data_IF_927170469794
#
_entry.id   IF_927170469794
#
_cell.length_a   1.000
_cell.length_b   1.000
_cell.length_c   1.000
_cell.angle_alpha   90.00
_cell.angle_beta   90.00
_cell.angle_gamma   90.00
#
_symmetry.space_group_name_H-M   'P 1'
#
loop_
_entity.id
_entity.type
_entity.pdbx_description
1 polymer ?
#
# COMPACT_ATOMS: atom_id res chain seq x y z
N UNK A 1 -43.02 39.80 -23.84
CA UNK A 1 -42.85 39.29 -22.41
C UNK A 1 -42.64 37.43 -22.51
N UNK A 2 -43.82 36.94 -23.42
CA UNK A 2 -43.35 35.60 -23.57
C UNK A 2 -41.94 34.60 -23.56
N UNK A 3 -41.25 35.62 -24.96
CA UNK A 3 -40.01 34.80 -25.08
C UNK A 3 -39.13 35.05 -24.30
N UNK A 4 -38.85 36.29 -23.02
CA UNK A 4 -38.01 35.89 -22.28
C UNK A 4 -38.04 34.97 -21.27
N UNK A 5 -39.12 34.87 -20.67
CA UNK A 5 -39.44 33.75 -19.76
C UNK A 5 -39.53 31.99 -20.35
N UNK A 6 -39.11 32.39 -21.97
CA UNK A 6 -39.02 30.90 -22.23
C UNK A 6 -37.59 30.44 -21.93
N UNK A 7 -36.21 31.37 -22.84
CA UNK A 7 -34.84 31.37 -22.48
C UNK A 7 -34.84 31.19 -21.03
N UNK A 8 -35.22 31.88 -19.44
CA UNK A 8 -34.95 31.65 -18.44
C UNK A 8 -34.92 30.25 -17.79
N UNK A 9 -36.43 29.48 -18.67
CA UNK A 9 -37.09 28.02 -18.10
C UNK A 9 -35.97 27.16 -19.05
N UNK A 10 -35.22 27.39 -19.97
CA UNK A 10 -34.61 26.88 -20.92
C UNK A 10 -32.87 26.51 -19.95
N UNK A 11 -33.01 28.20 -20.01
CA UNK A 11 -31.37 28.00 -18.94
C UNK A 11 -31.65 27.15 -17.58
N UNK A 12 -32.56 27.43 -16.87
CA UNK A 12 -32.91 26.59 -15.35
C UNK A 12 -33.37 25.10 -15.82
N UNK A 13 -33.90 24.80 -16.46
CA UNK A 13 -33.62 23.21 -17.41
C UNK A 13 -32.44 22.72 -17.87
N UNK A 14 -31.27 23.37 -18.19
CA UNK A 14 -30.03 23.11 -18.22
C UNK A 14 -29.01 22.88 -17.68
N UNK A 15 -29.13 23.82 -16.53
CA UNK A 15 -28.63 23.92 -14.95
C UNK A 15 -28.95 22.91 -13.87
N UNK A 16 -30.10 22.21 -14.01
CA UNK A 16 -31.04 21.19 -13.39
C UNK A 16 -30.18 20.02 -13.88
N UNK A 17 -29.75 19.75 -15.01
CA UNK A 17 -29.78 18.34 -15.89
C UNK A 17 -28.12 18.05 -15.34
N UNK A 18 -27.28 18.67 -14.97
CA UNK A 18 -25.54 18.64 -14.85
C UNK A 18 -25.17 17.92 -13.57
N UNK A 19 -26.29 17.50 -12.37
CA UNK A 19 -26.13 16.59 -11.20
C UNK A 19 -26.31 15.11 -11.33
N UNK A 20 -25.15 15.00 -12.07
CA UNK A 20 -25.24 13.06 -11.94
C UNK A 20 -24.11 13.40 -10.73
N UNK A 21 -24.55 12.82 -9.76
CA UNK A 21 -23.74 12.76 -7.95
C UNK A 21 -23.28 11.49 -9.14
N UNK A 22 -22.06 11.12 -9.71
CA UNK A 22 -21.31 10.08 -9.61
C UNK A 22 -20.70 9.60 -8.56
N UNK A 23 -21.34 8.14 -8.15
CA UNK A 23 -21.15 8.10 -6.68
C UNK A 23 -19.99 7.60 -6.72
N UNK A 24 -18.86 8.48 -5.81
CA UNK A 24 -17.41 8.32 -6.17
C UNK A 24 -17.07 7.11 -5.64
N UNK A 25 -16.65 6.56 -6.42
CA UNK A 25 -15.72 5.54 -6.50
C UNK A 25 -14.20 4.89 -5.46
N UNK A 26 -14.51 4.09 -5.06
CA UNK A 26 -13.46 3.30 -3.75
C UNK A 26 -12.17 3.88 -4.23
N UNK A 27 -11.47 4.40 -4.37
CA UNK A 27 -10.13 4.74 -4.14
C UNK A 27 -9.30 5.41 -2.98
N UNK A 28 -7.52 5.02 -3.48
CA UNK A 28 -6.62 6.27 -2.88
C UNK A 28 -6.94 7.37 -2.76
N UNK A 29 -6.93 8.00 -1.76
CA UNK A 29 -7.20 9.89 -1.83
C UNK A 29 -5.82 10.51 -1.66
N UNK A 30 -5.42 11.41 -2.24
CA UNK A 30 -4.00 12.14 -1.90
C UNK A 30 -4.34 12.93 -0.80
N UNK A 31 -3.55 14.30 -0.81
CA UNK A 31 -3.28 15.01 0.13
C UNK A 31 -4.26 15.65 0.15
N UNK A 32 -4.92 16.38 -0.89
CA UNK A 32 -6.20 17.11 -1.45
C UNK A 32 -7.56 16.45 -1.33
N UNK A 33 -7.26 15.17 -1.01
CA UNK A 33 -8.57 14.36 -1.65
C UNK A 33 -9.31 13.80 -2.65
N UNK A 34 -8.27 13.83 -3.63
CA UNK A 34 -8.57 13.93 -4.91
C UNK A 34 -8.15 11.92 -5.42
N UNK A 35 -9.32 11.50 -5.89
CA UNK A 35 -8.77 10.01 -5.97
C UNK A 35 -7.56 9.89 -7.53
N UNK A 36 -6.63 9.03 -6.51
CA UNK A 36 -5.13 8.72 -7.11
C UNK A 36 -5.58 6.83 -7.94
N UNK A 37 -4.50 7.09 -8.94
CA UNK A 37 -4.28 5.44 -9.17
C UNK A 37 -3.23 4.67 -7.99
N UNK A 38 -2.37 5.29 -7.02
CA UNK A 38 -1.33 4.62 -6.34
C UNK A 38 -0.84 6.23 -5.66
N UNK A 39 -0.23 6.00 -4.02
CA UNK A 39 0.12 6.88 -3.42
C UNK A 39 1.63 5.64 -2.78
N UNK A 40 2.66 6.37 -2.45
CA UNK A 40 3.19 5.91 -1.18
C UNK A 40 4.01 7.02 -0.24
N UNK A 41 3.78 6.59 1.62
CA UNK A 41 4.12 7.67 2.09
C UNK A 41 5.84 7.10 2.66
N UNK A 42 6.26 7.85 3.04
CA UNK A 42 7.32 7.60 4.23
C UNK A 42 7.13 8.12 5.44
N UNK A 43 7.14 8.18 6.30
CA UNK A 43 6.89 9.16 8.15
C UNK A 43 8.11 8.44 8.48
N UNK A 44 8.71 10.01 8.72
CA UNK A 44 9.82 10.29 9.78
C UNK A 44 9.63 9.48 10.74
N UNK A 45 11.11 9.24 11.57
CA UNK A 45 11.27 8.84 12.72
C UNK A 45 11.31 10.38 13.49
N UNK A 46 10.62 9.48 14.93
CA UNK A 46 10.77 10.81 16.14
C UNK A 46 12.62 11.06 16.16
N UNK A 47 12.57 12.18 15.86
CA UNK A 47 14.17 12.61 16.30
C UNK A 47 13.98 12.63 18.10
N UNK A 48 15.73 12.24 18.47
CA UNK A 48 15.78 12.45 20.29
C UNK A 48 16.87 13.62 20.56
N UNK A 49 16.67 14.95 19.98
CA UNK A 49 17.11 15.54 20.13
C UNK A 49 16.07 16.52 20.47
N UNK A 50 16.60 17.71 21.83
CA UNK A 50 15.05 18.30 22.22
C UNK A 50 15.22 19.64 21.37
N UNK A 51 15.68 20.53 20.89
CA UNK A 51 16.00 21.39 19.54
C UNK A 51 14.94 20.85 18.53
N UNK A 52 14.59 19.62 18.07
CA UNK A 52 13.97 19.08 17.22
C UNK A 52 12.30 18.95 17.14
N UNK A 53 11.84 19.72 16.59
CA UNK A 53 10.50 19.98 16.33
C UNK A 53 9.51 19.06 15.92
N UNK A 54 9.93 17.08 15.35
CA UNK A 54 9.59 16.47 15.01
C UNK A 54 9.54 15.91 15.49
N UNK A 55 7.53 15.37 16.08
CA UNK A 55 7.02 14.87 16.85
C UNK A 55 6.91 13.18 16.05
N UNK A 56 7.24 12.88 14.87
CA UNK A 56 7.37 11.84 14.56
C UNK A 56 6.11 11.17 13.70
N UNK A 57 5.51 12.19 13.33
CA UNK A 57 4.67 11.95 12.80
C UNK A 57 4.00 12.65 10.83
N UNK A 58 5.45 13.31 11.01
CA UNK A 58 5.53 14.10 10.04
C UNK A 58 6.27 12.97 8.94
N UNK A 59 5.60 13.20 7.72
CA UNK A 59 5.65 12.41 6.47
C UNK A 59 6.13 13.08 5.21
N UNK A 60 6.74 12.36 4.26
CA UNK A 60 7.08 12.74 2.75
C UNK A 60 5.95 11.32 2.21
N UNK A 61 5.50 12.14 0.97
CA UNK A 61 4.48 11.70 -0.07
C UNK A 61 4.82 11.59 -1.68
N UNK A 62 4.46 11.13 -1.75
CA UNK A 62 4.66 10.81 -3.47
C UNK A 62 3.35 9.98 -4.45
N UNK A 63 2.73 10.58 -4.77
CA UNK A 63 1.80 9.54 -6.11
C UNK A 63 1.95 9.63 -7.63
N UNK A 64 1.26 8.73 -8.01
CA UNK A 64 0.83 8.39 -9.37
C UNK A 64 0.61 10.16 -10.36
N UNK A 65 0.65 10.98 -9.95
CA UNK A 65 0.38 12.58 -10.59
C UNK A 65 1.29 13.13 -10.56
N UNK A 66 1.89 13.73 -8.93
CA UNK A 66 2.65 14.34 -8.40
C UNK A 66 4.32 13.35 -9.36
N UNK A 67 4.41 12.18 -9.21
CA UNK A 67 5.75 11.26 -9.28
C UNK A 67 7.10 12.33 -8.80
N UNK A 68 6.78 12.84 -7.60
CA UNK A 68 7.84 13.67 -6.93
C UNK A 68 7.72 13.61 -5.63
N UNK A 69 8.61 13.23 -4.26
CA UNK A 69 8.57 13.35 -3.01
C UNK A 69 8.43 14.83 -2.94
N UNK A 70 7.49 15.17 -2.15
CA UNK A 70 6.97 16.30 -1.44
C UNK A 70 6.71 16.12 0.33
N UNK A 71 7.13 16.79 1.00
CA UNK A 71 7.12 16.73 2.21
C UNK A 71 5.40 17.32 2.78
N UNK A 72 4.34 16.58 2.95
CA UNK A 72 3.37 16.50 3.74
C UNK A 72 3.24 17.56 4.60
N UNK A 73 1.72 19.09 4.56
CA UNK A 73 1.41 19.22 5.57
C UNK A 73 0.91 18.78 6.28
N UNK A 74 0.03 17.72 6.34
CA UNK A 74 -0.74 17.50 7.45
C UNK A 74 -0.07 16.37 8.48
N UNK A 75 0.14 15.88 9.53
CA UNK A 75 0.93 14.91 10.21
C UNK A 75 -0.24 13.84 9.96
N UNK A 76 0.53 12.61 10.20
CA UNK A 76 0.30 10.98 10.11
C UNK A 76 -0.76 10.97 10.81
N UNK A 77 -1.62 11.46 11.90
CA UNK A 77 -2.30 11.01 12.96
C UNK A 77 -3.74 11.97 12.44
N UNK A 78 -3.73 13.15 11.86
CA UNK A 78 -4.95 13.70 11.04
C UNK A 78 -5.89 13.31 10.43
N UNK A 79 -7.34 13.15 10.65
CA UNK A 79 -8.25 12.78 9.43
C UNK A 79 -7.90 13.35 8.04
N UNK A 80 -7.11 14.40 7.99
CA UNK A 80 -6.89 14.88 6.56
C UNK A 80 -5.58 14.40 5.82
N UNK A 81 -5.21 13.33 6.79
CA UNK A 81 -3.60 13.06 6.08
C UNK A 81 -4.24 11.66 5.17
N UNK A 82 -2.99 11.69 3.89
CA UNK A 82 -3.41 10.44 3.24
C UNK A 82 -4.02 9.32 3.67
N UNK A 83 -3.81 8.97 4.38
CA UNK A 83 -4.08 7.28 5.46
C UNK A 83 -5.63 7.87 6.13
N UNK A 84 -6.15 8.53 6.69
CA UNK A 84 -7.02 9.71 7.17
C UNK A 84 -8.83 9.56 5.96
N UNK A 85 -7.51 9.96 5.24
CA UNK A 85 -8.42 10.53 3.84
C UNK A 85 -9.25 8.79 3.40
N UNK A 86 -7.68 8.09 2.97
CA UNK A 86 -8.18 6.97 2.18
C UNK A 86 -9.23 5.96 2.99
N UNK A 87 -8.57 6.11 4.38
CA UNK A 87 -9.78 4.83 5.09
C UNK A 87 -11.21 5.63 5.48
N UNK A 88 -11.10 6.83 5.74
CA UNK A 88 -12.54 6.94 5.57
C UNK A 88 -13.64 6.69 5.28
N UNK A 89 -13.27 6.01 3.51
CA UNK A 89 -14.19 4.91 3.21
C UNK A 89 -14.72 4.27 3.52
N UNK A 90 -13.65 3.62 4.30
CA UNK A 90 -14.18 2.17 5.30
C UNK A 90 -14.95 2.76 6.20
N UNK A 91 -14.73 3.45 6.88
CA UNK A 91 -15.62 4.18 7.96
C UNK A 91 -17.00 3.72 7.28
N UNK A 92 -16.84 4.93 7.02
CA UNK A 92 -18.26 5.03 6.30
C UNK A 92 -18.85 3.83 5.25
N UNK A 93 -18.20 3.28 4.83
CA UNK A 93 -19.15 1.50 3.82
C UNK A 93 -19.31 0.76 5.32
N UNK A 94 -18.48 0.74 6.48
CA UNK A 94 -18.58 0.10 7.47
C UNK A 94 -19.87 0.48 8.43
N UNK A 95 -20.02 1.38 8.70
CA UNK A 95 -21.36 2.23 9.06
C UNK A 95 -22.71 2.33 8.41
N UNK A 96 -22.48 2.39 6.92
CA UNK A 96 -23.79 2.31 5.68
C UNK A 96 -24.33 0.87 6.05
N UNK A 97 -23.70 -0.59 6.45
CA UNK A 97 -23.69 -1.72 6.54
C UNK A 97 -24.60 -2.34 4.97
N UNK A 98 -23.99 -1.79 4.11
CA UNK A 98 -23.74 -2.36 2.73
C UNK A 98 -23.26 -3.41 2.38
N UNK A 99 -24.29 -4.04 2.05
CA UNK A 99 -24.01 -5.62 1.12
C UNK A 99 -22.70 -5.19 -0.01
N UNK A 100 -23.08 -4.14 -0.50
CA UNK A 100 -22.48 -3.81 -1.69
C UNK A 100 -20.28 -3.65 -2.01
N UNK A 101 -20.17 -3.48 -0.78
CA UNK A 101 -18.67 -3.31 -0.14
C UNK A 101 -18.17 -4.22 0.83
N UNK A 102 -17.01 -4.97 0.15
CA UNK A 102 -16.52 -5.67 1.27
C UNK A 102 -15.01 -4.51 1.92
N UNK A 103 -14.72 -5.50 3.47
CA UNK A 103 -13.38 -5.07 4.00
C UNK A 103 -12.91 -5.98 4.58
N UNK A 104 -11.28 -5.96 4.43
CA UNK A 104 -10.62 -6.84 5.24
C UNK A 104 -9.17 -6.03 5.95
N UNK A 105 -9.01 -6.18 6.90
CA UNK A 105 -8.09 -5.59 7.92
C UNK A 105 -7.41 -6.89 8.62
N UNK A 106 -5.61 -6.40 8.31
CA UNK A 106 -4.94 -7.45 8.85
C UNK A 106 -3.52 -6.98 9.53
N UNK A 107 -3.14 -7.53 10.34
CA UNK A 107 -1.87 -7.07 11.16
C UNK A 107 -1.02 -8.22 12.39
N UNK A 108 -0.27 -8.08 11.97
CA UNK A 108 0.42 -9.16 13.12
C UNK A 108 0.94 -9.01 14.42
N UNK A 109 0.59 -7.68 14.58
CA UNK A 109 0.50 -6.51 15.69
C UNK A 109 -0.63 -5.60 15.87
N UNK A 110 -1.40 -6.76 16.26
CA UNK A 110 -3.23 -6.33 16.14
C UNK A 110 -3.28 -4.78 17.27
N UNK A 111 -4.21 -3.97 16.40
CA UNK A 111 -4.74 -3.08 17.90
C UNK A 111 -5.20 -3.28 18.95
N UNK A 112 -4.61 -2.80 19.67
CA UNK A 112 -4.61 -3.16 21.31
C UNK A 112 -4.14 -4.22 21.77
N UNK A 113 -3.59 -5.08 21.06
CA UNK A 113 -2.71 -6.47 21.62
C UNK A 113 -1.81 -6.23 22.51
N UNK A 114 -1.18 -6.53 23.41
CA UNK A 114 0.49 -6.71 23.50
C UNK A 114 1.44 -7.49 22.93
N UNK A 115 0.38 -8.83 22.46
CA UNK A 115 1.43 -9.66 21.84
C UNK A 115 1.06 -9.77 19.97
N UNK A 116 2.60 -10.30 19.68
CA UNK A 116 2.77 -10.26 17.97
C UNK A 116 2.10 -12.14 17.91
N UNK A 117 1.50 -12.22 17.03
CA UNK A 117 1.10 -13.45 16.67
C UNK A 117 2.42 -14.18 15.62
N UNK A 118 2.82 -14.79 15.92
CA UNK A 118 3.87 -15.64 15.30
C UNK A 118 3.62 -16.92 14.13
N UNK A 119 1.95 -17.25 14.37
CA UNK A 119 1.64 -18.13 13.79
C UNK A 119 1.37 -17.80 12.07
N UNK A 120 1.24 -16.01 12.12
CA UNK A 120 0.79 -15.64 10.80
C UNK A 120 1.86 -14.59 10.23
N UNK A 121 1.83 -14.39 8.95
CA UNK A 121 2.99 -13.85 8.55
C UNK A 121 3.34 -12.29 9.11
N UNK A 122 4.42 -11.92 8.97
CA UNK A 122 4.79 -10.61 9.45
C UNK A 122 4.15 -9.34 8.04
N UNK A 123 3.07 -9.10 8.44
CA UNK A 123 2.47 -8.81 6.84
C UNK A 123 0.86 -7.95 7.70
N UNK A 124 0.77 -6.42 6.91
CA UNK A 124 0.06 -5.52 7.63
C UNK A 124 -0.96 -4.88 6.45
N UNK A 125 -2.24 -4.51 6.48
CA UNK A 125 -3.27 -3.88 5.79
C UNK A 125 -4.11 -3.81 5.41
N UNK A 126 -4.84 -3.13 5.04
CA UNK A 126 -6.16 -2.65 4.96
C UNK A 126 -6.82 -3.07 3.11
N UNK A 127 -7.72 -3.75 3.02
CA UNK A 127 -8.43 -3.90 1.65
C UNK A 127 -9.81 -3.73 1.82
N UNK A 128 -10.58 -2.55 0.85
CA UNK A 128 -11.60 -2.33 0.58
C UNK A 128 -12.15 -2.16 -0.95
N UNK A 129 -13.59 -2.53 -1.04
CA UNK A 129 -13.47 -3.04 -2.55
C UNK A 129 -14.84 -3.13 -2.39
N UNK A 130 -15.68 -2.48 -3.86
CA UNK A 130 -16.93 -3.29 -4.40
C UNK A 130 -16.52 -3.91 -5.82
N UNK A 131 -17.55 -4.01 -6.17
CA UNK A 131 -17.79 -4.66 -8.11
C UNK A 131 -16.84 -3.93 -8.97
N UNK A 132 -16.65 -2.63 -9.09
CA UNK A 132 -16.31 -1.72 -9.50
C UNK A 132 -14.65 -1.67 -9.47
N UNK A 133 -14.48 -1.35 -8.01
CA UNK A 133 -12.84 -1.03 -7.65
C UNK A 133 -12.61 -1.20 -6.43
N UNK A 134 -11.69 -0.94 -5.82
CA UNK A 134 -11.53 -1.04 -4.30
C UNK A 134 -10.21 -0.38 -4.27
N UNK A 135 -9.21 -0.31 -3.24
CA UNK A 135 -7.93 0.41 -2.75
C UNK A 135 -7.42 -1.45 -2.09
N UNK A 136 -6.11 -0.82 -2.20
CA UNK A 136 -5.38 -2.09 -1.42
C UNK A 136 -4.10 -0.93 -0.99
N UNK A 137 -4.42 -1.09 0.53
CA UNK A 137 -3.70 -0.07 1.52
C UNK A 137 -2.33 -1.34 2.05
N UNK A 138 -0.95 -1.31 1.71
CA UNK A 138 -0.17 -2.16 2.05
C UNK A 138 0.75 -1.21 3.08
N UNK A 139 1.26 -1.44 3.95
CA UNK A 139 1.97 -0.77 5.28
C UNK A 139 2.80 -1.37 6.30
N UNK A 140 4.08 -0.68 7.06
CA UNK A 140 4.79 -1.31 7.89
C UNK A 140 4.01 -0.88 9.45
N UNK A 141 3.17 0.05 9.62
CA UNK A 141 2.63 0.33 11.03
C UNK A 141 1.76 -0.60 11.71
N UNK A 142 2.85 -0.85 13.14
CA UNK A 142 1.84 -2.05 13.72
C UNK A 142 0.86 -1.24 14.38
N UNK A 143 -0.21 -1.89 14.96
CA UNK A 143 -1.35 -1.90 15.98
C UNK A 143 -2.46 -1.11 14.93
N UNK A 144 -1.96 -0.49 13.63
CA UNK A 144 -2.93 -0.14 12.90
C UNK A 144 -3.99 -0.42 12.22
N UNK A 145 -5.13 -0.33 11.26
CA UNK A 145 -5.39 0.91 11.62
C UNK A 145 -6.76 -0.03 13.04
N UNK A 146 -7.36 0.69 14.11
CA UNK A 146 -8.15 0.53 14.64
C UNK A 146 -9.46 -0.05 13.89
N UNK A 147 -10.31 -0.99 14.89
CA UNK A 147 -11.64 -1.57 13.72
C UNK A 147 -12.39 -0.80 13.40
N UNK A 148 -12.73 -0.53 12.64
CA UNK A 148 -13.82 0.42 12.23
C UNK A 148 -14.98 1.21 12.88
N UNK A 149 -15.54 0.39 13.89
CA UNK A 149 -16.38 1.43 14.50
C UNK A 149 -15.68 2.36 15.26
N UNK A 150 -14.24 2.19 15.64
CA UNK A 150 -13.19 2.98 16.80
C UNK A 150 -13.16 4.88 15.68
N UNK A 151 -13.19 4.13 14.27
CA UNK A 151 -12.49 5.23 13.45
C UNK A 151 -11.22 5.72 12.98
N UNK A 152 -10.81 6.45 12.52
CA UNK A 152 -9.21 7.14 12.55
C UNK A 152 -8.44 7.16 13.80
N UNK A 153 -7.54 6.55 13.90
CA UNK A 153 -5.81 6.82 15.03
C UNK A 153 -5.07 6.16 14.23
N UNK A 154 -4.10 7.05 14.77
CA UNK A 154 -2.63 6.46 14.58
C UNK A 154 -1.44 6.61 16.06
N UNK A 155 -1.46 4.84 15.56
CA UNK A 155 -1.17 4.29 17.11
C UNK A 155 -0.01 5.16 17.85
N UNK A 156 0.70 5.43 19.00
CA UNK A 156 1.52 6.42 19.55
C UNK A 156 2.85 5.55 19.36
N UNK A 157 2.96 4.06 19.12
CA UNK A 157 3.89 3.30 19.21
C UNK A 157 4.48 3.52 17.85
N UNK A 158 3.30 3.96 16.95
CA UNK A 158 4.16 4.00 15.50
C UNK A 158 4.81 5.63 15.23
N UNK A 159 5.10 6.82 16.56
CA UNK A 159 5.73 7.10 16.22
C UNK A 159 7.85 7.42 16.16
N UNK A 160 7.64 6.51 16.53
CA UNK A 160 9.08 6.06 17.32
C UNK A 160 10.03 6.29 16.04
N UNK A 161 9.32 5.16 15.46
CA UNK A 161 10.45 4.79 13.97
C UNK A 161 9.82 5.06 13.01
N UNK A 162 10.66 4.94 11.86
CA UNK A 162 10.14 5.21 10.26
C UNK A 162 8.92 4.19 9.77
N UNK A 163 8.40 4.82 8.82
CA UNK A 163 7.37 3.88 8.70
C UNK A 163 6.96 4.05 6.97
N UNK A 164 6.56 3.09 6.86
CA UNK A 164 6.20 3.10 5.11
C UNK A 164 5.33 2.23 4.46
N UNK A 165 4.44 2.42 3.48
CA UNK A 165 3.22 2.49 3.03
C UNK A 165 3.08 2.42 1.33
N UNK A 166 2.31 1.78 0.62
CA UNK A 166 1.42 2.04 -0.18
C UNK A 166 0.09 1.85 -0.45
N UNK A 167 -0.21 2.89 -0.98
CA UNK A 167 -1.96 2.79 -1.54
C UNK A 167 -2.02 2.22 -3.11
N UNK A 168 -2.71 1.39 -3.38
CA UNK A 168 -3.01 1.21 -4.69
C UNK A 168 -4.77 1.01 -4.89
N UNK A 169 -5.16 1.56 -6.08
CA UNK A 169 -6.48 1.67 -6.44
C UNK A 169 -6.77 0.68 -7.72
N UNK A 170 -7.23 -0.74 -6.96
CA UNK A 170 -7.42 -1.41 -8.24
C UNK A 170 -8.79 -1.81 -8.54
N UNK A 171 -8.96 -2.51 -9.54
CA UNK A 171 -10.61 -2.92 -10.16
C UNK A 171 -10.50 -4.23 -9.64
N UNK A 172 -12.14 -4.56 -9.81
CA UNK A 172 -12.41 -5.33 -9.14
C UNK A 172 -11.71 -6.98 -9.95
N UNK A 173 -11.49 -7.25 -10.97
CA UNK A 173 -11.12 -8.05 -11.66
C UNK A 173 -9.54 -8.05 -11.41
N UNK A 174 -8.99 -7.58 -10.51
CA UNK A 174 -7.62 -7.98 -9.41
C UNK A 174 -7.46 -8.41 -8.72
N UNK A 175 -9.20 -8.57 -7.82
CA UNK A 175 -8.71 -9.16 -6.32
C UNK A 175 -8.98 -10.56 -6.35
N UNK A 176 -9.07 -11.34 -7.48
CA UNK A 176 -8.95 -12.33 -7.75
C UNK A 176 -7.24 -13.44 -7.64
N UNK A 177 -6.54 -12.59 -7.88
CA UNK A 177 -5.25 -12.60 -7.98
C UNK A 177 -4.34 -11.95 -6.44
N UNK A 178 -4.87 -10.77 -5.68
CA UNK A 178 -5.22 -10.33 -4.57
C UNK A 178 -5.48 -11.59 -3.39
N UNK A 179 -6.57 -12.06 -3.92
CA UNK A 179 -6.97 -13.39 -3.19
C UNK A 179 -6.47 -14.64 -3.17
N UNK A 180 -5.35 -14.94 -3.90
CA UNK A 180 -4.47 -15.75 -3.93
C UNK A 180 -3.13 -15.38 -3.32
N UNK A 181 -3.01 -14.26 -3.49
CA UNK A 181 -2.16 -13.25 -2.64
C UNK A 181 -1.70 -13.65 -1.14
N UNK A 182 -3.57 -13.37 -0.68
CA UNK A 182 -3.97 -13.27 0.65
C UNK A 182 -3.24 -14.72 1.40
N UNK A 183 -3.56 -15.63 0.88
CA UNK A 183 -3.38 -17.15 0.80
C UNK A 183 -2.19 -17.67 1.23
N UNK A 184 -0.96 -17.50 0.20
CA UNK A 184 0.04 -17.61 0.47
C UNK A 184 0.70 -16.19 2.46
N UNK A 185 0.36 -15.75 1.95
CA UNK A 185 1.03 -14.67 3.21
C UNK A 185 0.26 -15.42 4.41
N UNK A 186 -0.90 -15.64 4.65
CA UNK A 186 -1.20 -16.28 6.02
C UNK A 186 -1.65 -15.11 6.79
N UNK A 187 -2.44 -13.87 6.54
CA UNK A 187 -2.08 -12.87 7.06
C UNK A 187 -3.02 -12.83 9.04
N UNK A 188 -2.82 -12.40 9.68
CA UNK A 188 -3.47 -12.38 10.95
C UNK A 188 -4.77 -10.86 10.45
N UNK A 189 -5.77 -11.38 9.99
CA UNK A 189 -7.03 -10.73 10.17
C UNK A 189 -7.65 -10.29 11.24
N UNK A 190 -8.06 -9.07 11.55
CA UNK A 190 -8.65 -9.30 13.07
C UNK A 190 -9.99 -7.81 12.63
N UNK A 191 -10.43 -7.79 11.84
CA UNK A 191 -11.78 -7.49 11.26
C UNK A 191 -11.73 -7.52 9.78
N UNK A 192 -12.98 -8.10 9.13
CA UNK A 192 -13.32 -8.41 8.15
C UNK A 192 -14.71 -8.21 7.94
N UNK A 193 -15.12 -7.71 7.17
CA UNK A 193 -16.96 -7.97 6.52
C UNK A 193 -16.56 -8.29 4.81
N UNK A 194 -17.35 -9.61 4.54
CA UNK A 194 -17.46 -10.23 3.28
C UNK A 194 -18.93 -10.20 3.23
N UNK A 195 -19.57 -9.83 2.26
CA UNK A 195 -21.14 -10.26 1.60
C UNK A 195 -20.88 -10.99 1.23
N UNK A 196 -21.74 -11.93 0.98
CA UNK A 196 -21.68 -13.13 0.31
C UNK A 196 -21.70 -13.38 -1.23
N UNK A 197 -22.35 -11.88 -1.89
CA UNK A 197 -22.37 -11.55 -2.78
C UNK A 197 -20.25 -12.08 -3.37
N UNK A 198 -19.21 -11.90 -2.94
CA UNK A 198 -18.41 -11.89 -3.10
C UNK A 198 -17.94 -13.46 -2.91
N UNK A 199 -18.32 -14.33 -2.43
CA UNK A 199 -18.12 -15.90 -2.48
C UNK A 199 -17.82 -16.91 -3.34
N UNK A 200 -18.04 -16.37 -4.20
CA UNK A 200 -18.55 -17.27 -5.70
C UNK A 200 -16.74 -17.19 -6.33
N UNK A 201 -16.23 -16.21 -5.88
CA UNK A 201 -15.09 -15.34 -6.98
C UNK A 201 -13.95 -15.13 -6.13
N UNK A 202 -14.25 -14.75 -4.85
CA UNK A 202 -12.80 -14.50 -4.16
C UNK A 202 -13.33 -16.12 -2.71
N UNK A 203 -12.22 -17.04 -3.35
CA UNK A 203 -12.55 -17.82 -2.36
C UNK A 203 -11.82 -17.85 -1.10
N UNK A 204 -10.72 -17.63 -0.95
CA UNK A 204 -9.53 -17.68 0.14
C UNK A 204 -9.69 -16.25 1.13
N UNK A 205 -10.12 -15.15 0.49
CA UNK A 205 -10.62 -14.22 1.40
C UNK A 205 -12.02 -14.23 2.51
N UNK A 206 -12.94 -15.22 2.26
CA UNK A 206 -13.83 -15.59 3.06
C UNK A 206 -13.11 -16.25 4.29
N UNK A 207 -12.57 -17.71 3.65
CA UNK A 207 -12.03 -18.31 4.39
C UNK A 207 -11.33 -18.14 5.55
N UNK A 208 -10.22 -17.04 5.17
CA UNK A 208 -8.98 -16.58 6.23
C UNK A 208 -10.03 -15.48 7.06
N UNK A 209 -11.14 -14.87 6.51
CA UNK A 209 -11.96 -13.89 7.14
C UNK A 209 -12.60 -14.74 8.67
N UNK A 210 -13.34 -16.36 7.62
CA UNK A 210 -13.65 -17.07 8.82
C UNK A 210 -12.41 -18.11 10.28
N UNK A 211 -11.28 -17.33 9.56
CA UNK A 211 -10.60 -17.88 10.46
C UNK A 211 -10.01 -19.52 10.26
N UNK A 212 -10.30 -19.99 9.04
CA UNK A 212 -9.98 -21.19 8.34
C UNK A 212 -8.71 -21.29 7.92
N UNK A 213 -8.25 -22.64 8.10
CA UNK A 213 -6.69 -22.49 7.45
C UNK A 213 -6.93 -23.60 6.11
N UNK A 214 -6.11 -23.37 5.28
CA UNK A 214 -6.24 -23.96 4.03
C UNK A 214 -4.65 -25.12 3.88
N UNK A 215 -5.33 -26.47 3.35
CA UNK A 215 -3.93 -27.40 4.01
C UNK A 215 -2.94 -27.46 2.87
N UNK A 216 -3.22 -26.47 1.83
CA UNK A 216 -2.15 -26.80 0.85
C UNK A 216 -1.96 -25.39 0.86
N UNK A 217 -0.95 -24.45 0.92
CA UNK A 217 -0.29 -23.00 0.49
C UNK A 217 1.19 -23.17 -0.21
N UNK A 218 1.37 -22.54 -1.44
CA UNK A 218 2.15 -22.77 -1.75
C UNK A 218 3.60 -21.97 -1.26
N UNK A 219 4.55 -22.68 -1.22
CA UNK A 219 6.12 -21.89 -0.77
C UNK A 219 6.05 -20.14 -1.19
N UNK A 220 5.68 -20.38 -2.40
CA UNK A 220 5.71 -18.62 -2.65
C UNK A 220 4.84 -18.52 -3.95
N UNK A 221 4.59 -17.21 -4.34
CA UNK A 221 3.49 -16.92 -5.19
C UNK A 221 4.13 -15.45 -6.25
N UNK A 222 3.84 -15.02 -7.67
CA UNK A 222 4.25 -14.00 -8.26
C UNK A 222 2.88 -13.86 -8.92
N UNK A 223 2.71 -12.68 -8.47
CA UNK A 223 1.51 -11.95 -9.46
C UNK A 223 2.03 -10.82 -10.02
N UNK A 224 1.66 -10.14 -10.98
CA UNK A 224 1.51 -8.58 -12.16
C UNK A 224 0.15 -8.50 -11.78
N UNK A 225 -0.02 -7.31 -10.94
CA UNK A 225 -1.07 -6.73 -10.62
C UNK A 225 -1.02 -5.21 -11.05
N UNK A 226 -2.51 -4.81 -11.53
CA UNK A 226 -2.54 -3.79 -12.62
C UNK A 226 -3.42 -2.98 -11.91
N UNK A 227 -3.22 -1.16 -11.68
CA UNK A 227 -3.89 -0.34 -10.59
C UNK A 227 -5.26 -0.02 -11.73
N UNK A 228 -5.79 1.00 -11.15
CA UNK A 228 -6.98 1.09 -11.77
C UNK A 228 -7.15 1.98 -13.56
N UNK A 229 -5.94 2.68 -13.70
CA UNK A 229 -4.94 3.74 -14.60
C UNK A 229 -4.23 2.83 -15.16
N UNK A 230 -3.94 1.36 -15.00
CA UNK A 230 -3.06 0.45 -15.74
C UNK A 230 -1.31 0.14 -15.51
N UNK A 231 -1.07 0.94 -14.38
CA UNK A 231 0.05 0.86 -13.49
C UNK A 231 0.41 -0.94 -13.43
N UNK A 232 1.40 -1.30 -13.64
CA UNK A 232 1.53 -2.63 -13.35
C UNK A 232 2.79 -2.81 -12.10
N UNK A 233 2.66 -3.57 -11.46
CA UNK A 233 2.70 -3.63 -10.17
C UNK A 233 3.10 -5.67 -9.57
N UNK A 234 4.59 -5.82 -9.87
CA UNK A 234 4.56 -7.00 -9.80
C UNK A 234 4.75 -7.49 -8.02
N UNK A 235 3.97 -8.34 -7.96
CA UNK A 235 3.87 -8.86 -6.20
C UNK A 235 4.13 -10.01 -6.01
N UNK A 236 5.69 -10.03 -4.71
CA UNK A 236 5.87 -11.44 -4.76
C UNK A 236 5.43 -11.32 -2.87
N UNK A 237 4.73 -12.88 -2.81
CA UNK A 237 4.63 -13.65 -1.48
C UNK A 237 5.22 -14.92 -1.47
N UNK A 238 5.60 -14.85 -0.26
CA UNK A 238 6.33 -16.18 0.53
C UNK A 238 5.57 -16.61 1.62
N UNK A 239 5.34 -18.06 1.88
CA UNK A 239 4.57 -18.78 2.99
C UNK A 239 6.00 -19.15 3.69
N UNK A 240 5.29 -19.64 5.37
CA UNK A 240 6.86 -20.09 6.58
C UNK A 240 7.15 -21.07 5.86
N UNK A 241 6.97 -21.99 4.79
CA UNK A 241 7.47 -23.18 4.49
C UNK A 241 8.71 -22.86 3.08
N UNK A 242 8.80 -21.50 2.64
CA UNK A 242 9.81 -20.84 1.94
C UNK A 242 11.34 -21.21 2.65
N UNK A 243 12.13 -22.07 1.68
CA UNK A 243 13.59 -22.06 2.25
C UNK A 243 14.09 -21.10 1.72
N UNK A 244 14.81 -20.20 2.51
CA UNK A 244 15.56 -19.16 2.21
C UNK A 244 16.73 -19.48 1.43
N UNK A 245 17.29 -20.25 0.40
CA UNK A 245 18.45 -20.54 -0.03
C UNK A 245 19.09 -19.00 -0.61
N UNK A 246 20.34 -18.78 -0.51
CA UNK A 246 21.18 -17.70 -1.03
C UNK A 246 20.33 -17.02 -2.32
N UNK A 247 20.04 -15.83 -2.08
CA UNK A 247 20.18 -15.03 -2.73
C UNK A 247 19.41 -14.97 -4.13
N UNK A 248 17.94 -15.75 -3.62
CA UNK A 248 16.88 -15.73 -5.00
C UNK A 248 16.75 -14.29 -5.20
N UNK A 249 16.96 -13.15 -4.90
CA UNK A 249 16.33 -12.23 -5.17
C UNK A 249 17.40 -11.10 -6.73
N UNK A 250 18.45 -12.11 -6.96
CA UNK A 250 19.34 -11.25 -7.47
C UNK A 250 19.36 -11.67 -9.03
N UNK A 251 18.13 -12.85 -9.35
CA UNK A 251 18.12 -12.86 -10.94
C UNK A 251 17.32 -12.78 -11.73
N UNK A 252 16.32 -11.60 -11.02
CA UNK A 252 15.20 -11.16 -11.82
C UNK A 252 15.57 -10.01 -12.62
N UNK A 253 16.16 -9.76 -13.99
CA UNK A 253 16.39 -8.44 -14.65
C UNK A 253 15.15 -7.70 -14.61
N UNK A 254 14.62 -6.87 -14.35
CA UNK A 254 13.42 -5.68 -13.84
C UNK A 254 13.85 -4.55 -14.78
N UNK A 255 14.04 -4.78 -16.39
CA UNK A 255 13.50 -3.49 -17.35
C UNK A 255 12.17 -3.89 -16.99
N UNK A 256 12.00 -2.63 -16.72
CA UNK A 256 10.45 -1.84 -16.64
C UNK A 256 9.35 -2.17 -15.75
N UNK A 257 9.51 -2.30 -14.37
CA UNK A 257 8.71 -2.91 -13.86
C UNK A 257 8.48 -2.20 -12.27
N UNK A 258 7.47 -1.67 -11.86
CA UNK A 258 7.33 -1.21 -10.33
C UNK A 258 7.35 -2.86 -9.56
N UNK A 259 7.95 -2.85 -8.36
CA UNK A 259 7.90 -4.00 -7.79
C UNK A 259 7.43 -3.42 -6.57
N UNK A 260 6.09 -4.43 -5.58
CA UNK A 260 6.30 -4.57 -4.57
C UNK A 260 6.32 -5.66 -3.94
N UNK A 261 7.42 -5.30 -3.47
CA UNK A 261 7.82 -6.97 -2.96
C UNK A 261 7.47 -6.97 -1.21
N UNK A 262 6.71 -8.27 -0.77
CA UNK A 262 5.82 -8.25 0.17
C UNK A 262 6.72 -9.60 0.82
N UNK A 263 7.96 -9.25 1.99
CA UNK A 263 8.55 -10.41 2.31
C UNK A 263 7.80 -11.17 3.77
N UNK A 264 7.15 -11.82 3.53
CA UNK A 264 6.22 -12.70 4.74
C UNK A 264 6.78 -13.50 5.53
N UNK A 265 8.36 -13.18 5.63
CA UNK A 265 8.67 -13.87 7.58
C UNK A 265 9.65 -12.89 7.40
N UNK A 266 10.11 -12.70 9.08
CA UNK A 266 11.22 -11.91 10.10
C UNK A 266 12.63 -12.37 9.12
N UNK A 267 13.47 -10.65 8.92
CA UNK A 267 14.57 -10.85 8.61
C UNK A 267 15.28 -11.15 7.38
N UNK A 268 15.31 -10.61 6.02
CA UNK A 268 16.40 -10.24 5.48
C UNK A 268 16.51 -9.32 4.56
N UNK A 269 17.72 -8.62 4.61
CA UNK A 269 18.19 -7.55 4.66
C UNK A 269 18.55 -7.83 2.62
N UNK A 270 17.77 -6.83 1.28
CA UNK A 270 18.18 -6.48 0.71
C UNK A 270 19.18 -5.82 0.16
N UNK A 271 20.44 -6.17 0.25
CA UNK A 271 21.37 -5.82 -0.34
C UNK A 271 21.67 -5.65 -2.22
N UNK A 272 21.19 -4.35 -3.18
CA UNK A 272 21.10 -4.91 -4.55
C UNK A 272 20.88 -3.30 -5.14
N UNK A 273 21.55 -3.29 -5.85
CA UNK A 273 21.26 -2.25 -7.02
C UNK A 273 21.53 -0.82 -6.46
N UNK A 274 23.04 -0.62 -6.39
CA UNK A 274 23.49 0.64 -6.86
C UNK A 274 24.20 0.65 -8.15
N UNK A 275 24.07 1.75 -8.99
CA UNK A 275 24.95 1.80 -10.19
C UNK A 275 26.11 2.62 -9.56
N UNK A 276 27.32 1.41 -9.93
CA UNK A 276 28.86 2.18 -9.07
C UNK A 276 29.58 3.31 -9.98
N UNK A 277 28.87 3.99 -10.32
CA UNK A 277 28.87 5.20 -10.98
C UNK A 277 28.36 6.22 -10.28
N UNK A 278 27.65 6.57 -9.72
CA UNK A 278 26.68 7.83 -9.10
C UNK A 278 27.17 8.61 -8.05
N UNK A 279 28.40 9.48 -8.30
CA UNK A 279 29.09 10.57 -7.34
C UNK A 279 27.75 11.03 -6.49
N UNK A 280 26.65 10.83 -5.73
CA UNK A 280 25.78 11.21 -5.64
C UNK A 280 25.58 11.50 -3.91
N UNK A 281 25.22 12.57 -3.38
CA UNK A 281 25.70 13.68 -2.30
C UNK A 281 25.51 12.48 -0.81
N UNK A 282 25.77 12.96 0.41
CA UNK A 282 25.15 12.64 1.63
C UNK A 282 24.27 12.68 2.07
N UNK A 283 23.05 13.35 1.67
CA UNK A 283 22.12 13.37 2.10
C UNK A 283 20.72 12.01 1.27
N UNK A 284 21.21 11.39 0.48
CA UNK A 284 20.59 10.39 -0.02
C UNK A 284 20.69 8.71 1.07
N UNK A 285 22.24 9.51 1.91
CA UNK A 285 22.23 7.89 2.68
C UNK A 285 21.46 8.17 3.60
N UNK A 286 20.11 9.10 3.91
CA UNK A 286 19.51 9.32 5.36
C UNK A 286 18.45 8.53 4.52
N UNK A 287 17.99 7.94 3.35
CA UNK A 287 16.86 7.43 2.76
C UNK A 287 17.50 5.73 2.46
N UNK A 288 18.70 5.94 2.72
CA UNK A 288 19.00 3.79 3.02
C UNK A 288 18.88 3.64 4.58
N UNK A 289 18.92 4.63 5.33
CA UNK A 289 18.95 4.24 6.44
C UNK A 289 17.96 3.84 6.92
N UNK A 290 16.39 3.94 6.44
CA UNK A 290 15.37 3.71 6.93
C UNK A 290 15.03 2.74 6.92
N UNK A 291 15.30 1.52 6.66
CA UNK A 291 14.98 0.56 5.99
C UNK A 291 15.88 -0.68 6.95
N UNK A 292 15.41 -0.28 8.08
CA UNK A 292 16.52 -1.12 9.46
C UNK A 292 14.89 -1.88 10.02
N UNK A 293 13.85 -1.69 9.98
CA UNK A 293 12.91 -2.53 10.78
C UNK A 293 11.65 -3.13 9.83
N UNK A 294 11.25 -4.04 9.18
CA UNK A 294 10.05 -4.50 8.88
C UNK A 294 9.59 -4.21 7.64
N UNK A 295 9.24 -5.23 6.47
CA UNK A 295 8.59 -4.60 5.37
C UNK A 295 9.69 -3.45 4.69
N UNK A 296 10.63 -4.46 3.75
CA UNK A 296 11.16 -3.70 2.81
C UNK A 296 10.74 -3.29 1.56
N UNK A 297 9.69 -2.34 1.50
CA UNK A 297 9.10 -1.91 0.55
C UNK A 297 10.11 -1.50 -0.71
N UNK A 298 10.59 -1.92 -1.55
CA UNK A 298 11.56 -1.48 -2.52
C UNK A 298 10.85 -0.80 -3.75
N UNK A 299 10.62 0.81 -3.59
CA UNK A 299 9.57 1.30 -4.99
C UNK A 299 11.04 1.92 -5.85
N UNK A 300 11.36 0.94 -7.38
CA UNK A 300 11.86 1.29 -7.96
C UNK A 300 11.07 2.18 -8.82
N UNK A 301 11.38 3.56 -8.94
CA UNK A 301 11.29 4.36 -10.05
C UNK A 301 12.21 4.79 -11.06
N UNK A 302 12.02 4.43 -12.40
CA UNK A 302 13.42 4.82 -13.44
C UNK A 302 13.05 6.47 -13.80
N UNK A 303 13.87 7.16 -13.31
CA UNK A 303 13.58 8.15 -13.91
C UNK A 303 15.04 8.63 -14.73
N UNK A 304 14.30 8.37 -16.32
CA UNK A 304 15.03 8.62 -17.55
C UNK A 304 15.33 9.66 -18.09
N UNK A 305 16.23 10.04 -17.10
CA UNK A 305 17.30 11.76 -17.70
C UNK A 305 18.05 11.13 -19.09
N UNK A 306 18.18 12.22 -20.20
CA UNK A 306 18.73 12.02 -21.52
C UNK A 306 20.25 11.52 -21.06
N UNK A 307 20.49 9.95 -21.42
CA UNK A 307 21.99 9.68 -21.68
C UNK A 307 21.53 8.33 -22.37
N UNK A 308 22.33 7.54 -23.58
CA UNK A 308 22.05 6.10 -23.79
C UNK A 308 22.37 5.13 -23.17
N UNK A 309 22.35 3.96 -23.73
CA UNK A 309 23.10 2.64 -23.49
C UNK A 309 24.66 3.34 -23.46
N UNK A 310 25.82 2.54 -22.68
CA UNK A 310 26.46 1.69 -23.08
C UNK A 310 27.04 0.27 -22.29
N UNK A 311 28.02 -0.61 -23.05
CA UNK A 311 28.23 -1.90 -22.46
C UNK A 311 29.24 -2.11 -21.33
N UNK A 312 28.57 -3.06 -20.86
CA UNK A 312 29.19 -3.94 -19.72
C UNK A 312 30.92 -3.98 -19.67
N UNK A 313 31.27 -4.77 -18.95
CA UNK A 313 32.26 -5.32 -18.85
C UNK A 313 32.28 -6.62 -17.19
N UNK A 314 32.23 -7.62 -17.20
CA UNK A 314 32.65 -8.53 -16.19
C UNK A 314 33.71 -8.59 -15.57
N UNK A 315 34.05 -8.41 -14.44
CA UNK A 315 35.45 -8.97 -13.88
C UNK A 315 35.59 -10.06 -12.82
N UNK A 316 36.19 -11.30 -13.26
CA UNK A 316 35.87 -12.33 -12.21
C UNK A 316 36.71 -12.04 -10.91
N UNK A 317 36.49 -13.04 -9.69
CA UNK A 317 37.61 -13.67 -8.82
C UNK A 317 38.98 -12.44 -8.08
N UNK A 318 38.60 -12.91 -7.11
CA UNK A 318 39.38 -13.53 -6.38
C UNK A 318 39.43 -13.38 -4.85
N UNK A 319 39.50 -14.80 -4.57
CA UNK A 319 39.95 -15.30 -2.72
C UNK A 319 40.74 -14.39 -2.28
N UNK A 320 40.86 -14.13 -0.65
CA UNK A 320 41.62 -14.79 0.56
C UNK A 320 41.65 -13.95 1.95
N UNK A 321 41.35 -14.32 2.77
CA UNK A 321 41.82 -14.56 3.99
C UNK A 321 41.71 -12.97 4.85
N UNK A 322 41.29 -12.87 6.03
CA UNK A 322 41.84 -13.73 7.40
C UNK A 322 40.29 -14.07 8.68
#
# INVERSE_FOLDING_TARGET
>A
MTARLLVTLLTVLFLGLFGILEATKISCRNEEGEAVDWFTFYKLPKKQNEESRETGLEYLYLDSTTRSWSRSKQLMNATKSVLGRTLQQLYEASASESNSTAYLIYNDGVPKSVNYSRKYGHTKGVLLWNRVQGFWLIHSIPHFPPVPEEGYDYPPTGRRNGQAGMCITFKYNQYEAIDSQLLVYNPNIYSCSIPAAFHMELIHIPQLCAGSSSSEIPGRHLATLQSAQGQKFLHFAKSDSFLDGNNSFNSYNTSSVGVIIMIGSTFDFIKGFVPENSLQSRKENELYAAVRGCVQLIIYSKSYGPKGMTHGKLKEQWTNNS
#
